data_IF_653821010068
#
_entry.id   IF_653821010068
#
_cell.length_a   1.000
_cell.length_b   1.000
_cell.length_c   1.000
_cell.angle_alpha   90.00
_cell.angle_beta   90.00
_cell.angle_gamma   90.00
#
_symmetry.space_group_name_H-M   'P 1'
#
loop_
_entity.id
_entity.type
_entity.pdbx_description
1 polymer ?
#
# COMPACT_ATOMS: atom_id res chain seq x y z
N UNK A 1 -1.40 -11.38 -11.90
CA UNK A 1 -2.74 -11.69 -13.13
C UNK A 1 -3.85 -11.95 -12.09
N UNK A 2 -4.99 -11.49 -12.35
CA UNK A 2 -5.89 -11.38 -11.63
C UNK A 2 -7.75 -11.91 -12.40
N UNK A 3 -8.09 -13.49 -12.02
CA UNK A 3 -9.03 -13.61 -13.21
C UNK A 3 -10.44 -14.00 -11.92
N UNK A 4 -11.70 -12.80 -12.50
CA UNK A 4 -12.55 -12.79 -11.65
C UNK A 4 -13.58 -14.36 -12.06
N UNK A 5 -14.57 -14.55 -11.25
CA UNK A 5 -15.46 -15.07 -11.05
C UNK A 5 -16.95 -14.62 -10.72
N UNK A 6 -17.65 -14.75 -11.87
CA UNK A 6 -18.92 -14.05 -11.74
C UNK A 6 -20.08 -14.76 -11.76
N UNK A 7 -20.66 -14.51 -11.19
CA UNK A 7 -22.27 -15.68 -10.86
C UNK A 7 -23.36 -14.59 -11.39
N UNK A 8 -24.24 -15.44 -12.89
CA UNK A 8 -25.11 -14.60 -13.22
C UNK A 8 -26.38 -14.58 -12.67
N UNK A 9 -26.19 -15.24 -12.18
CA UNK A 9 -27.97 -15.53 -10.94
C UNK A 9 -27.98 -13.74 -9.95
N UNK A 10 -26.88 -13.74 -9.52
CA UNK A 10 -27.09 -12.55 -8.72
C UNK A 10 -26.26 -11.17 -9.19
N UNK A 11 -26.19 -11.66 -10.29
CA UNK A 11 -25.30 -10.29 -11.27
C UNK A 11 -23.86 -9.59 -10.87
N UNK A 12 -23.85 -10.53 -10.02
CA UNK A 12 -22.33 -9.91 -9.16
C UNK A 12 -21.06 -10.87 -9.38
N UNK A 13 -19.71 -10.26 -9.10
CA UNK A 13 -18.33 -11.24 -9.12
C UNK A 13 -18.69 -11.58 -7.25
N UNK A 14 -18.40 -12.82 -7.83
CA UNK A 14 -18.27 -13.52 -5.96
C UNK A 14 -16.73 -13.63 -5.68
N UNK A 15 -16.09 -13.75 -6.23
CA UNK A 15 -14.58 -13.39 -5.72
C UNK A 15 -13.17 -13.38 -7.28
N UNK A 16 -12.16 -13.13 -6.63
CA UNK A 16 -11.32 -13.47 -7.68
C UNK A 16 -10.05 -13.85 -7.42
N UNK A 17 -9.43 -15.19 -8.42
CA UNK A 17 -8.30 -15.38 -8.79
C UNK A 17 -7.26 -14.74 -8.74
N UNK A 18 -6.42 -14.96 -7.52
CA UNK A 18 -5.34 -13.83 -8.44
C UNK A 18 -3.86 -14.48 -7.95
N UNK A 19 -2.69 -14.04 -8.36
CA UNK A 19 -1.59 -14.09 -8.39
C UNK A 19 -0.65 -13.41 -7.26
N UNK A 20 0.22 -13.78 -6.90
CA UNK A 20 1.14 -13.00 -6.14
C UNK A 20 1.52 -11.65 -6.88
N UNK A 21 1.65 -11.05 -7.83
CA UNK A 21 2.17 -10.14 -8.34
C UNK A 21 0.65 -9.32 -8.27
N UNK A 22 -0.32 -9.94 -8.29
CA UNK A 22 -1.09 -8.56 -8.29
C UNK A 22 -1.35 -8.55 -6.92
N UNK A 23 -1.42 -9.36 -6.07
CA UNK A 23 -1.76 -9.36 -4.23
C UNK A 23 -0.70 -8.56 -3.97
N UNK A 24 0.72 -8.31 -3.73
CA UNK A 24 1.84 -7.82 -3.94
C UNK A 24 1.77 -6.22 -4.18
N UNK A 25 1.24 -5.78 -5.44
CA UNK A 25 0.79 -4.83 -5.95
C UNK A 25 -0.09 -3.90 -4.73
N UNK A 26 -1.40 -4.93 -4.55
CA UNK A 26 -2.79 -4.28 -3.85
C UNK A 26 -2.11 -4.05 -2.65
N UNK A 27 -1.54 -4.91 -2.14
CA UNK A 27 -0.83 -4.64 -0.42
C UNK A 27 0.20 -3.42 -0.48
N UNK A 28 0.60 -3.28 -1.17
CA UNK A 28 1.63 -2.12 -1.45
C UNK A 28 0.84 -0.47 -2.14
N UNK A 29 -0.62 -0.63 -2.34
CA UNK A 29 -1.53 0.22 -2.05
C UNK A 29 -2.26 0.90 -0.78
N UNK A 30 -2.23 -0.26 0.18
CA UNK A 30 -2.50 -0.25 1.40
C UNK A 30 -1.22 0.01 2.34
N UNK A 31 -0.48 0.23 1.72
CA UNK A 31 0.94 0.61 2.86
C UNK A 31 0.94 1.85 2.58
N UNK A 32 0.27 2.47 1.75
CA UNK A 32 0.57 3.91 1.16
C UNK A 32 0.26 4.96 2.71
N UNK A 33 1.04 5.97 3.24
CA UNK A 33 0.21 6.64 4.29
C UNK A 33 -0.73 7.54 3.44
N UNK A 34 -1.68 7.91 4.26
CA UNK A 34 -2.78 8.45 3.69
C UNK A 34 -2.43 10.26 3.07
N UNK A 35 -0.93 11.21 4.09
CA UNK A 35 -0.56 12.07 3.46
C UNK A 35 -0.13 11.91 2.57
N UNK A 36 0.58 10.68 1.70
CA UNK A 36 0.98 10.03 0.34
C UNK A 36 -0.02 10.70 -0.93
N UNK A 37 -1.29 9.57 0.07
CA UNK A 37 -2.54 9.37 -0.88
C UNK A 37 -2.97 11.07 -1.78
N UNK A 38 -3.02 12.13 0.13
CA UNK A 38 -3.71 13.16 -0.64
C UNK A 38 -2.63 14.29 -0.93
N UNK A 39 -1.33 13.98 -1.21
CA UNK A 39 -0.60 14.18 -2.20
C UNK A 39 -0.13 14.28 -3.63
N UNK A 40 -0.66 13.22 -3.94
CA UNK A 40 -0.82 12.47 -5.53
C UNK A 40 -1.77 12.60 -5.68
N UNK A 41 -2.97 12.61 -4.99
CA UNK A 41 -4.15 13.21 -5.84
C UNK A 41 -4.55 14.35 -5.87
N UNK A 42 -3.66 15.52 -5.21
CA UNK A 42 -2.35 16.65 -5.44
C UNK A 42 -2.71 17.09 -6.60
N UNK A 43 -1.89 16.44 -7.43
CA UNK A 43 -1.11 16.48 -8.67
C UNK A 43 -1.68 16.19 -10.02
N UNK A 44 -2.68 15.41 -9.66
CA UNK A 44 -4.03 14.79 -10.79
C UNK A 44 -4.85 16.21 -11.26
N UNK A 45 -4.62 16.75 -12.74
CA UNK A 45 -5.72 17.57 -12.96
C UNK A 45 -7.32 17.73 -13.05
N UNK A 46 -7.62 16.55 -12.51
CA UNK A 46 -8.98 16.25 -11.99
C UNK A 46 -9.95 16.54 -10.84
N UNK A 47 -9.84 17.10 -10.22
CA UNK A 47 -11.11 17.88 -9.02
C UNK A 47 -11.70 16.75 -8.26
N UNK A 48 -11.23 15.60 -8.30
CA UNK A 48 -11.34 14.40 -7.44
C UNK A 48 -11.14 14.80 -6.49
N UNK A 49 -10.53 16.14 -5.85
CA UNK A 49 -9.72 16.14 -4.79
C UNK A 49 -10.83 15.97 -3.45
N UNK A 50 -11.64 16.71 -4.10
CA UNK A 50 -12.79 17.40 -3.01
C UNK A 50 -13.54 16.23 -2.21
N UNK A 51 -13.37 14.77 -3.07
CA UNK A 51 -13.69 13.24 -2.33
C UNK A 51 -12.73 13.30 -0.77
N UNK A 52 -11.53 14.01 -0.81
CA UNK A 52 -10.77 13.62 0.37
C UNK A 52 -11.11 14.54 1.37
N UNK A 53 -12.25 15.94 0.70
CA UNK A 53 -12.61 16.91 2.33
C UNK A 53 -11.59 17.41 3.46
N UNK A 54 -11.99 16.80 4.38
CA UNK A 54 -10.88 17.72 5.32
C UNK A 54 -9.36 16.90 5.34
N UNK A 55 -9.00 16.17 4.87
CA UNK A 55 -7.69 15.62 4.55
C UNK A 55 -7.14 16.48 4.04
N UNK A 56 -7.45 16.90 2.76
CA UNK A 56 -7.08 18.25 1.93
C UNK A 56 -6.69 19.70 1.96
N UNK A 57 -8.01 19.88 3.35
CA UNK A 57 -7.94 20.79 4.47
C UNK A 57 -6.41 21.01 5.37
N UNK A 58 -6.09 19.62 5.82
CA UNK A 58 -4.94 19.54 6.81
C UNK A 58 -4.29 19.21 5.48
N UNK A 59 -4.03 19.11 5.01
CA UNK A 59 -2.66 19.16 4.01
C UNK A 59 -2.34 19.88 3.12
N UNK A 60 -3.18 21.10 3.00
CA UNK A 60 -2.76 22.62 3.09
C UNK A 60 -2.50 23.24 3.34
N UNK A 61 -3.09 22.73 5.05
CA UNK A 61 -3.07 23.62 6.42
C UNK A 61 -1.58 23.12 6.93
N UNK A 62 -0.99 22.39 6.40
CA UNK A 62 0.34 22.13 6.85
C UNK A 62 1.33 22.38 5.72
N UNK A 63 0.90 22.52 4.34
CA UNK A 63 1.84 23.16 3.69
C UNK A 63 2.02 24.74 3.77
N UNK A 64 1.12 25.41 4.29
CA UNK A 64 1.03 26.63 4.41
C UNK A 64 1.57 27.23 5.84
N UNK A 65 1.63 26.01 6.42
CA UNK A 65 2.06 26.23 8.23
C UNK A 65 4.06 26.90 8.33
N UNK A 66 3.93 27.96 8.74
CA UNK A 66 5.12 28.66 8.51
C UNK A 66 6.50 27.22 9.41
N UNK A 67 7.63 27.44 8.57
CA UNK A 67 8.64 27.02 8.83
C UNK A 67 9.70 26.85 10.61
N UNK A 68 9.35 27.90 11.19
CA UNK A 68 9.69 28.62 12.26
C UNK A 68 9.30 27.76 13.50
N UNK A 69 7.85 27.28 13.26
CA UNK A 69 7.56 26.47 13.93
C UNK A 69 8.09 24.89 13.81
N UNK A 70 9.01 24.66 12.98
CA UNK A 70 9.42 23.22 13.32
C UNK A 70 10.40 23.29 13.98
N UNK A 71 11.04 22.35 14.66
CA UNK A 71 12.45 21.75 15.26
C UNK A 71 13.09 22.12 14.51
N UNK A 72 13.64 21.45 13.38
CA UNK A 72 14.39 21.39 11.85
C UNK A 72 13.77 21.67 11.05
N UNK A 73 14.19 21.62 10.03
CA UNK A 73 13.75 22.09 8.67
C UNK A 73 13.22 21.23 8.01
N UNK A 74 13.41 19.98 8.13
CA UNK A 74 13.45 18.54 7.70
C UNK A 74 12.01 17.99 8.06
N UNK A 75 11.43 18.49 9.47
CA UNK A 75 10.47 17.94 9.97
C UNK A 75 9.35 18.08 8.78
N UNK A 76 9.41 19.48 8.76
CA UNK A 76 8.22 19.97 7.78
C UNK A 76 7.59 19.26 6.51
N UNK A 77 9.29 18.40 5.80
CA UNK A 77 9.23 18.31 4.80
C UNK A 77 8.59 16.08 5.01
N UNK A 78 9.43 15.66 6.22
CA UNK A 78 8.63 14.43 6.15
C UNK A 78 7.47 14.41 6.23
N UNK A 79 6.69 15.64 7.00
CA UNK A 79 5.52 15.91 7.29
C UNK A 79 4.53 15.78 6.31
N UNK A 80 4.88 16.66 4.79
CA UNK A 80 4.48 16.99 3.59
C UNK A 80 4.90 15.33 3.07
N UNK A 81 5.52 14.50 3.21
CA UNK A 81 5.79 13.56 2.39
C UNK A 81 6.34 12.03 3.38
N UNK A 82 5.06 11.95 4.09
CA UNK A 82 5.07 10.29 4.94
C UNK A 82 5.71 9.33 4.22
N UNK A 83 6.49 8.61 4.55
CA UNK A 83 7.06 7.13 4.50
C UNK A 83 6.16 5.95 4.81
N UNK A 84 5.97 4.77 4.43
CA UNK A 84 5.30 4.13 4.60
C UNK A 84 6.50 2.92 5.60
N UNK A 85 6.38 2.10 5.94
CA UNK A 85 7.60 1.36 7.09
C UNK A 85 7.29 0.43 5.83
N UNK A 86 7.07 -0.01 5.00
CA UNK A 86 6.93 -1.28 3.81
C UNK A 86 8.14 -0.48 3.00
N UNK A 87 8.34 0.82 2.67
CA UNK A 87 8.72 1.64 1.70
C UNK A 87 10.07 0.90 1.07
N UNK A 88 10.76 0.33 2.02
CA UNK A 88 12.16 -0.54 1.00
C UNK A 88 11.42 -2.25 0.57
N UNK A 89 10.78 -2.36 1.37
CA UNK A 89 9.95 -3.65 0.82
C UNK A 89 9.34 -3.21 -0.71
N UNK A 90 8.43 -1.74 -1.00
CA UNK A 90 7.87 -1.72 -2.00
C UNK A 90 8.49 -1.31 -3.33
N UNK A 91 9.87 -1.25 -3.07
CA UNK A 91 10.89 -0.37 -4.30
C UNK A 91 11.65 -1.37 -5.32
N UNK A 92 11.31 -2.84 -4.27
CA UNK A 92 11.40 -4.11 -5.32
C UNK A 92 10.23 -4.65 -5.87
N UNK A 93 9.03 -3.49 -5.83
CA UNK A 93 8.34 -4.29 -6.75
C UNK A 93 8.32 -3.59 -8.35
N UNK A 94 7.88 -4.37 -9.17
CA UNK A 94 7.71 -3.59 -10.32
C UNK A 94 7.16 -2.50 -10.62
N UNK A 95 6.22 -2.13 -10.44
CA UNK A 95 5.52 -0.84 -9.97
C UNK A 95 5.99 0.42 -9.52
N UNK A 96 6.15 1.08 -9.68
CA UNK A 96 6.84 2.86 -8.89
C UNK A 96 5.09 3.63 -8.77
N UNK A 97 5.28 3.78 -7.42
CA UNK A 97 3.65 4.78 -6.76
C UNK A 97 4.14 5.34 -6.28
N UNK A 98 5.16 5.93 -5.93
CA UNK A 98 5.20 6.88 -5.11
C UNK A 98 6.53 7.94 -5.79
N UNK A 99 6.88 8.78 -6.79
CA UNK A 99 7.61 9.47 -7.07
C UNK A 99 8.54 10.19 -6.19
N UNK A 100 8.71 9.92 -4.81
CA UNK A 100 9.16 11.08 -3.65
C UNK A 100 10.57 10.25 -3.58
N UNK A 101 10.96 11.30 -4.03
CA UNK A 101 12.73 11.21 -4.02
C UNK A 101 13.10 10.59 -2.31
N UNK A 102 14.04 9.26 -2.41
CA UNK A 102 14.80 8.97 -1.27
C UNK A 102 15.24 10.46 -0.41
N UNK A 103 14.69 10.66 0.97
CA UNK A 103 15.40 11.38 2.22
C UNK A 103 16.71 10.99 2.10
N UNK A 104 17.65 11.24 2.08
CA UNK A 104 18.81 11.20 2.59
C UNK A 104 19.25 12.27 3.40
N UNK A 105 18.64 11.79 5.10
CA UNK A 105 19.25 12.44 5.78
C UNK A 105 20.39 11.53 6.42
N UNK A 106 21.46 11.82 7.07
CA UNK A 106 22.09 11.74 7.91
C UNK A 106 21.82 12.69 9.21
N UNK A 107 21.07 11.96 10.35
CA UNK A 107 20.54 12.52 11.47
C UNK A 107 22.07 12.79 12.45
N UNK A 108 22.81 13.82 11.82
CA UNK A 108 23.51 14.10 13.37
C UNK A 108 22.79 14.07 14.91
N UNK A 109 22.88 13.89 15.85
CA UNK A 109 22.04 14.44 17.18
C UNK A 109 20.55 13.64 16.96
N UNK A 110 20.37 12.78 17.79
CA UNK A 110 19.75 11.37 17.94
C UNK A 110 18.33 12.03 18.81
N UNK A 111 17.12 12.27 17.94
CA UNK A 111 15.91 11.18 18.42
C UNK A 111 15.53 10.80 17.20
N UNK A 112 15.82 9.47 16.55
CA UNK A 112 15.05 8.35 16.16
C UNK A 112 16.42 7.15 16.03
N UNK A 113 16.49 7.05 17.19
CA UNK A 113 17.46 5.84 16.92
C UNK A 113 16.97 4.36 16.47
N UNK A 114 17.51 4.22 15.68
CA UNK A 114 16.72 2.64 15.16
C UNK A 114 15.34 3.46 14.64
N UNK A 115 15.64 3.60 12.87
CA UNK A 115 14.40 2.38 12.32
C UNK A 115 15.05 1.37 12.51
N UNK A 116 13.99 0.78 13.79
CA UNK A 116 13.83 -1.05 13.16
C UNK A 116 13.86 -0.59 12.56
N UNK A 117 14.45 -1.32 11.50
CA UNK A 117 14.42 -1.85 10.17
C UNK A 117 14.33 -3.51 11.15
N UNK A 118 12.47 -3.64 11.38
CA UNK A 118 12.24 -4.77 11.72
C UNK A 118 13.59 -5.21 10.90
N UNK A 119 14.66 -6.13 11.42
CA UNK A 119 15.00 -7.18 10.25
C UNK A 119 13.99 -8.29 11.40
N UNK A 120 12.95 -8.43 10.33
CA UNK A 120 12.19 -9.57 9.92
C UNK A 120 13.62 -10.39 9.29
N UNK A 121 13.98 -11.07 10.23
CA UNK A 121 14.42 -12.29 10.08
C UNK A 121 13.28 -13.30 9.49
N UNK A 122 12.51 -12.73 8.75
CA UNK A 122 11.97 -13.40 8.15
C UNK A 122 12.66 -13.88 6.65
N UNK A 123 13.54 -14.66 6.95
CA UNK A 123 14.04 -15.37 5.95
C UNK A 123 12.62 -15.85 4.71
N UNK A 124 12.95 -14.94 3.88
CA UNK A 124 12.18 -15.62 2.72
C UNK A 124 12.33 -17.10 2.45
N UNK A 125 11.96 -18.17 3.05
CA UNK A 125 12.65 -19.54 2.51
C UNK A 125 11.82 -19.53 1.02
N UNK A 126 12.27 -19.27 0.46
CA UNK A 126 11.92 -19.44 -0.78
C UNK A 126 11.01 -18.83 -1.47
N UNK A 127 11.09 -17.96 -2.81
CA UNK A 127 10.03 -17.53 -3.60
C UNK A 127 10.64 -15.94 -3.40
N UNK A 128 10.68 -15.40 -4.74
CA UNK A 128 10.96 -13.88 -5.06
C UNK A 128 9.82 -13.14 -4.73
N UNK A 129 8.84 -12.82 -3.93
CA UNK A 129 8.14 -11.91 -3.82
C UNK A 129 7.92 -11.31 -2.66
N UNK A 130 7.44 -9.76 -2.68
CA UNK A 130 7.23 -8.71 -1.77
C UNK A 130 7.15 -8.82 -0.59
N UNK A 131 5.73 -8.93 -0.98
CA UNK A 131 5.07 -9.47 0.67
C UNK A 131 4.72 -10.75 0.31
N UNK A 132 4.33 -11.59 -0.50
CA UNK A 132 3.70 -13.27 -0.55
C UNK A 132 4.36 -13.83 -1.39
N UNK A 133 5.17 -15.22 -1.19
CA UNK A 133 5.52 -16.04 -1.80
C UNK A 133 4.87 -15.86 -3.47
N UNK A 134 6.02 -15.85 -4.38
CA UNK A 134 6.35 -16.14 -5.56
C UNK A 134 5.33 -17.10 -6.37
N UNK A 135 5.11 -18.56 -5.85
CA UNK A 135 4.54 -19.26 -6.53
C UNK A 135 3.09 -19.41 -5.49
N UNK A 136 2.61 -18.46 -4.90
CA UNK A 136 1.45 -18.31 -4.05
C UNK A 136 0.37 -17.94 -5.13
N UNK A 137 -0.98 -18.14 -5.16
CA UNK A 137 -2.25 -17.99 -5.54
C UNK A 137 -3.03 -17.95 -4.14
N UNK A 138 -4.30 -16.58 -4.75
CA UNK A 138 -4.92 -16.61 -3.43
C UNK A 138 -6.40 -16.10 -4.18
N UNK A 139 -7.45 -16.48 -3.12
CA UNK A 139 -8.35 -15.98 -3.46
C UNK A 139 -8.97 -14.95 -2.70
N UNK A 140 -9.52 -13.46 -3.75
CA UNK A 140 -9.90 -12.69 -2.75
C UNK A 140 -11.45 -12.47 -2.89
N UNK A 141 -12.23 -12.15 -2.28
CA UNK A 141 -13.83 -12.63 -2.17
C UNK A 141 -14.08 -10.63 -2.48
N UNK A 142 -15.36 -10.26 -2.92
CA UNK A 142 -16.01 -8.99 -2.73
C UNK A 142 -15.85 -8.03 -1.46
N UNK A 143 -16.10 -9.46 -0.29
CA UNK A 143 -15.88 -8.44 0.89
C UNK A 143 -13.96 -8.06 1.50
N UNK A 144 -13.24 -8.39 0.27
CA UNK A 144 -12.07 -8.18 0.63
C UNK A 144 -10.87 -9.30 1.50
N UNK A 145 -11.90 -10.58 1.86
CA UNK A 145 -11.05 -11.92 2.89
C UNK A 145 -10.46 -12.41 1.48
N UNK A 146 -8.98 -12.23 2.14
CA UNK A 146 -7.67 -12.84 1.15
C UNK A 146 -7.24 -14.51 1.75
N UNK A 147 -7.61 -15.47 0.83
CA UNK A 147 -7.13 -16.24 1.31
C UNK A 147 -6.24 -17.11 0.01
N UNK A 148 -4.77 -17.93 1.09
CA UNK A 148 -3.80 -19.06 0.38
C UNK A 148 -5.43 -19.98 -0.52
N UNK A 149 -4.93 -19.91 -1.70
CA UNK A 149 -5.74 -20.81 -2.99
C UNK A 149 -5.22 -22.29 -2.71
N UNK A 150 -6.52 -23.20 -2.45
CA UNK A 150 -6.25 -24.54 -1.90
C UNK A 150 -7.37 -24.90 -2.50
N UNK A 151 -7.17 -26.76 -2.42
CA UNK A 151 -8.64 -27.18 -2.78
C UNK A 151 -10.08 -27.19 -1.80
N UNK A 152 -9.17 -26.89 -0.42
CA UNK A 152 -10.65 -26.73 0.42
C UNK A 152 -11.35 -25.46 0.14
N UNK A 153 -10.29 -24.29 -0.07
CA UNK A 153 -10.72 -22.96 -0.07
C UNK A 153 -11.63 -22.64 -1.58
N UNK A 154 -11.28 -23.28 -2.73
CA UNK A 154 -12.17 -23.56 -3.63
C UNK A 154 -13.44 -24.63 -3.26
N UNK A 155 -13.40 -25.47 -3.14
CA UNK A 155 -14.40 -26.02 -2.76
C UNK A 155 -15.52 -25.48 -1.54
N UNK A 156 -15.48 -24.77 -0.90
CA UNK A 156 -16.13 -23.33 -0.15
C UNK A 156 -16.47 -22.58 -1.02
N UNK A 157 -16.01 -22.05 -1.56
CA UNK A 157 -16.45 -21.18 -2.73
C UNK A 157 -16.92 -21.58 -3.96
N UNK A 158 -16.76 -22.70 -4.23
CA UNK A 158 -17.80 -23.16 -4.63
C UNK A 158 -19.28 -23.80 -5.14
N UNK A 159 -19.07 -24.23 -3.38
CA UNK A 159 -20.69 -24.50 -2.92
C UNK A 159 -21.31 -23.19 -2.69
N UNK A 160 -20.78 -22.01 -2.81
CA UNK A 160 -21.14 -20.90 -2.73
C UNK A 160 -21.92 -21.07 -4.08
N UNK A 161 -21.25 -21.42 -5.21
CA UNK A 161 -22.00 -21.17 -6.49
C UNK A 161 -22.56 -21.77 -6.79
N UNK A 162 -23.27 -22.93 -6.15
CA UNK A 162 -24.65 -23.68 -6.63
C UNK A 162 -25.40 -22.72 -5.59
#
# INVERSE_FOLDING_TARGET
>A
MAKSIYRQSEKRVVYAEADHSFVDILFSFMTLPVGTIVKMLGKLPDAKFEALGSLNNLYQSLKDFPKRYFAIEECKFMLLNPRSLSYDHCKNLKLEIDDTEPVNHFFDGGLMNKTHSYNSNVRVVGGGGVFVSDVATFIITDDFPMMPYSVTSFLEYSQILE
#
